data_IF_285363486171
#
_entry.id   IF_285363486171
#
_cell.length_a   1.000
_cell.length_b   1.000
_cell.length_c   1.000
_cell.angle_alpha   90.00
_cell.angle_beta   90.00
_cell.angle_gamma   90.00
#
_symmetry.space_group_name_H-M   'P 1'
#
loop_
_entity.id
_entity.type
_entity.pdbx_description
1 polymer ?
#
# COMPACT_ATOMS: atom_id res chain seq x y z
N UNK A 1 22.93 -13.63 12.78
CA UNK A 1 23.22 -12.48 12.18
C UNK A 1 22.86 -12.64 10.69
N UNK A 2 21.29 -12.07 11.41
CA UNK A 2 20.64 -11.09 10.51
C UNK A 2 19.81 -9.49 10.70
N UNK A 3 20.88 -9.20 12.01
CA UNK A 3 20.76 -7.33 12.65
C UNK A 3 21.78 -6.80 11.92
N UNK A 4 22.46 -7.53 11.15
CA UNK A 4 23.70 -6.43 10.64
C UNK A 4 23.90 -5.74 9.08
N UNK A 5 22.33 -5.48 8.26
CA UNK A 5 22.08 -5.20 7.36
C UNK A 5 22.09 -3.91 7.46
N UNK A 6 21.33 -3.19 8.65
CA UNK A 6 20.76 -1.48 8.83
C UNK A 6 21.55 -0.61 8.45
N UNK A 7 22.96 -0.86 9.09
CA UNK A 7 24.01 0.23 8.71
C UNK A 7 24.90 0.65 7.68
N UNK A 8 24.37 1.27 6.67
CA UNK A 8 24.76 1.56 5.81
C UNK A 8 24.04 2.57 4.45
N UNK A 9 23.61 3.58 5.32
CA UNK A 9 23.41 4.69 4.11
C UNK A 9 22.67 4.71 3.02
N UNK A 10 21.40 4.77 3.06
CA UNK A 10 20.61 5.55 2.81
C UNK A 10 19.22 4.89 2.98
N UNK A 11 18.22 5.75 3.73
CA UNK A 11 16.98 5.35 4.27
C UNK A 11 15.91 5.50 2.49
N UNK A 12 16.22 4.88 1.48
CA UNK A 12 14.82 4.22 1.21
C UNK A 12 14.48 3.44 0.53
N UNK A 13 12.75 3.99 1.36
CA UNK A 13 12.28 2.61 1.98
C UNK A 13 12.07 2.47 0.23
N UNK A 14 11.36 1.02 0.21
CA UNK A 14 10.67 1.21 -1.52
C UNK A 14 10.17 1.51 -2.11
N UNK A 15 8.99 2.65 -1.28
CA UNK A 15 8.33 3.56 -1.90
C UNK A 15 9.20 4.79 -2.66
N UNK A 16 10.37 5.05 -2.42
CA UNK A 16 10.89 5.85 -3.41
C UNK A 16 11.51 5.30 -4.40
N UNK A 17 11.65 4.00 -4.48
CA UNK A 17 12.41 3.02 -5.50
C UNK A 17 10.70 2.74 -6.14
N UNK A 18 9.85 2.23 -5.81
CA UNK A 18 8.52 2.42 -6.75
C UNK A 18 7.84 3.60 -6.94
N UNK A 19 7.95 4.62 -6.76
CA UNK A 19 7.75 6.34 -7.14
C UNK A 19 8.52 6.26 -8.26
N UNK A 20 9.89 5.73 -7.89
CA UNK A 20 10.60 5.95 -9.61
C UNK A 20 10.56 5.14 -10.30
N UNK A 21 10.51 4.11 -10.55
CA UNK A 21 10.14 3.17 -11.67
C UNK A 21 8.25 3.58 -12.23
N UNK A 22 7.43 3.66 -11.14
CA UNK A 22 6.10 4.00 -12.05
C UNK A 22 6.30 5.43 -12.70
N UNK A 23 7.30 6.24 -12.25
CA UNK A 23 7.57 7.67 -13.16
C UNK A 23 8.08 7.55 -14.35
N UNK A 24 8.50 6.09 -14.45
CA UNK A 24 9.54 5.79 -15.92
C UNK A 24 8.79 5.13 -16.88
N UNK A 25 7.75 4.90 -17.00
CA UNK A 25 6.75 4.45 -17.67
C UNK A 25 6.04 6.29 -18.28
N UNK A 26 6.26 6.81 -19.62
CA UNK A 26 5.35 7.73 -19.90
C UNK A 26 4.00 7.65 -20.34
N UNK A 27 3.72 7.42 -18.82
CA UNK A 27 1.94 7.57 -18.68
C UNK A 27 1.98 8.25 -16.87
N UNK A 28 1.97 9.58 -16.91
CA UNK A 28 2.10 9.88 -15.70
C UNK A 28 1.63 8.89 -14.32
N UNK A 29 2.32 9.64 -13.51
CA UNK A 29 2.20 9.06 -11.73
C UNK A 29 0.96 7.93 -11.52
N UNK A 30 1.09 6.62 -12.08
CA UNK A 30 0.04 5.46 -11.76
C UNK A 30 -0.84 5.26 -10.69
N UNK A 31 -1.99 5.64 -10.20
CA UNK A 31 -2.80 5.39 -9.25
C UNK A 31 -2.50 4.42 -8.46
N UNK A 32 -2.03 4.83 -7.36
CA UNK A 32 -1.60 3.72 -6.14
C UNK A 32 -2.87 3.53 -5.22
N UNK A 33 -3.31 2.51 -4.34
CA UNK A 33 -3.96 2.09 -3.42
C UNK A 33 -3.19 1.31 -2.29
N UNK A 34 -3.07 1.53 -1.14
CA UNK A 34 -2.70 0.55 -0.33
C UNK A 34 -3.84 -0.80 0.27
N UNK A 35 -3.57 -1.77 0.07
CA UNK A 35 -4.83 -2.95 0.22
C UNK A 35 -4.20 -3.65 2.17
N UNK A 36 -4.82 -3.64 3.07
CA UNK A 36 -4.89 -4.66 3.66
C UNK A 36 -5.92 -5.50 3.92
N UNK A 37 -5.79 -6.92 3.16
CA UNK A 37 -6.42 -7.91 2.46
C UNK A 37 -6.03 -9.38 4.17
N UNK A 38 -7.39 -9.79 3.65
CA UNK A 38 -7.40 -10.64 4.61
C UNK A 38 -7.67 -10.21 6.06
N UNK A 39 -8.44 -9.49 6.06
CA UNK A 39 -9.06 -8.36 7.54
C UNK A 39 -9.53 -9.44 8.21
N UNK A 40 -10.20 -10.92 8.11
CA UNK A 40 -11.06 -11.51 8.77
C UNK A 40 -9.65 -12.07 10.22
N UNK A 41 -8.67 -12.30 9.71
CA UNK A 41 -7.70 -12.92 10.59
C UNK A 41 -7.11 -12.50 11.67
N UNK A 42 -8.32 -12.11 12.78
CA UNK A 42 -8.02 -11.07 13.94
C UNK A 42 -7.02 -12.02 14.85
N UNK A 43 -6.71 -13.32 15.31
CA UNK A 43 -5.95 -13.95 16.17
C UNK A 43 -4.80 -14.09 15.31
N UNK A 44 -4.25 -14.17 13.87
CA UNK A 44 -3.23 -14.32 13.18
C UNK A 44 -2.57 -12.90 13.00
N UNK A 45 -3.65 -11.81 13.26
CA UNK A 45 -3.04 -10.60 13.31
C UNK A 45 -1.87 -9.62 13.14
N UNK A 46 -0.59 -9.78 12.45
CA UNK A 46 0.65 -9.13 13.09
C UNK A 46 0.54 -7.44 12.41
N UNK A 47 -0.42 -6.85 11.47
CA UNK A 47 -0.94 -5.46 11.59
C UNK A 47 -1.87 -5.01 12.12
N UNK A 48 -1.91 -3.79 12.86
CA UNK A 48 -3.05 -2.89 13.26
C UNK A 48 -3.91 -2.46 12.15
N UNK A 49 -5.16 -2.23 12.16
CA UNK A 49 -5.70 -1.21 11.30
C UNK A 49 -4.88 0.28 11.35
N UNK A 50 -4.84 0.41 12.35
CA UNK A 50 -4.23 1.80 12.55
C UNK A 50 -2.74 2.00 12.16
N UNK A 51 -2.16 1.15 12.34
CA UNK A 51 -0.84 1.31 11.29
C UNK A 51 -1.30 1.30 9.88
N UNK A 52 -1.75 0.26 9.09
CA UNK A 52 -1.73 0.53 7.90
C UNK A 52 -2.28 1.88 7.35
N UNK A 53 -2.98 2.41 8.31
CA UNK A 53 -3.79 3.83 7.82
C UNK A 53 -2.92 5.27 7.99
N UNK A 54 -2.01 4.62 8.82
CA UNK A 54 -0.88 6.22 9.17
C UNK A 54 0.07 5.55 8.20
N UNK A 55 0.72 4.48 7.77
CA UNK A 55 1.33 4.14 6.63
C UNK A 55 1.10 4.71 5.35
N UNK A 56 -0.44 4.48 4.94
CA UNK A 56 -0.84 4.89 3.99
C UNK A 56 -0.61 6.64 4.13
N UNK A 57 -1.14 7.40 4.92
CA UNK A 57 -0.70 8.86 5.50
C UNK A 57 0.30 9.48 4.82
N UNK A 58 1.35 8.72 5.49
CA UNK A 58 2.57 8.99 5.03
C UNK A 58 3.58 9.02 4.16
N UNK A 59 2.65 7.49 3.13
CA UNK A 59 2.73 7.74 1.50
C UNK A 59 1.54 8.48 0.42
N UNK A 60 1.22 9.07 1.34
CA UNK A 60 -0.02 9.99 0.24
C UNK A 60 -0.84 8.90 -0.47
N UNK A 61 -1.09 7.28 0.12
CA UNK A 61 -1.88 6.79 -0.41
C UNK A 61 -3.24 6.45 0.42
N UNK A 62 -4.12 6.66 -0.50
CA UNK A 62 -5.44 5.53 0.12
C UNK A 62 -5.20 3.90 0.81
N UNK A 63 -5.91 3.99 1.63
CA UNK A 63 -5.91 2.69 2.75
C UNK A 63 -7.09 1.95 2.30
N UNK A 64 -7.24 1.27 2.31
CA UNK A 64 -8.98 -0.11 2.42
C UNK A 64 -8.24 -1.35 3.01
N UNK A 65 -8.96 -1.75 3.74
CA UNK A 65 -8.81 -3.32 4.57
C UNK A 65 -10.19 -3.84 3.64
N UNK A 66 -9.81 -5.24 3.18
CA UNK A 66 -10.52 -6.12 2.29
C UNK A 66 -10.21 -7.23 2.76
N UNK A 67 -11.23 -8.15 2.89
CA UNK A 67 -10.98 -9.53 2.27
C UNK A 67 -11.67 -10.57 1.26
N UNK A 68 -10.97 -10.74 0.29
CA UNK A 68 -10.73 -10.86 -1.19
C UNK A 68 -12.13 -12.62 -1.09
N UNK A 69 -11.85 -13.49 -0.37
CA UNK A 69 -11.96 -14.26 -0.40
C UNK A 69 -13.91 -14.25 0.24
N UNK A 70 -14.45 -12.82 0.97
CA UNK A 70 -15.83 -13.17 0.62
C UNK A 70 -16.12 -11.57 0.11
N UNK A 71 -15.17 -11.57 -1.14
CA UNK A 71 -15.91 -9.84 -1.64
C UNK A 71 -16.06 -8.30 -1.06
N UNK A 72 -15.66 -8.31 0.09
CA UNK A 72 -15.57 -7.70 1.34
C UNK A 72 -14.14 -6.10 0.65
N UNK A 73 -15.52 -5.16 0.43
CA UNK A 73 -14.55 -4.06 -0.22
C UNK A 73 -13.58 -4.37 -1.23
N UNK A 74 -13.59 -5.14 -2.04
CA UNK A 74 -13.26 -5.44 -3.36
C UNK A 74 -13.48 -4.60 -4.39
N UNK A 75 -14.44 -4.46 -5.14
CA UNK A 75 -15.74 -3.08 -5.37
C UNK A 75 -14.83 -2.12 -5.01
N UNK A 76 -14.86 -1.40 -4.12
CA UNK A 76 -14.55 -0.47 -3.24
C UNK A 76 -13.16 0.17 -3.72
N UNK A 77 -12.04 -0.83 -3.54
CA UNK A 77 -10.96 -0.85 -4.11
C UNK A 77 -10.39 -0.36 -5.53
N UNK A 78 -11.68 -1.08 -6.32
CA UNK A 78 -11.11 -0.92 -7.64
C UNK A 78 -11.98 0.41 -8.20
N UNK A 79 -13.17 0.49 -7.71
CA UNK A 79 -13.26 1.96 -7.86
C UNK A 79 -12.50 3.15 -7.23
N UNK A 80 -12.21 3.03 -6.19
CA UNK A 80 -11.30 3.82 -5.70
C UNK A 80 -9.52 4.22 -6.65
N UNK A 81 -9.33 3.36 -7.57
CA UNK A 81 -8.24 3.57 -8.51
C UNK A 81 -9.08 3.70 -9.31
N UNK A 82 -10.14 3.43 -10.05
CA UNK A 82 -10.46 4.24 -11.45
C UNK A 82 -11.00 5.55 -11.31
N UNK A 83 -11.53 6.07 -9.90
CA UNK A 83 -11.71 7.03 -9.94
C UNK A 83 -10.47 8.34 -9.50
N UNK A 84 -9.03 7.43 -9.42
CA UNK A 84 -7.67 8.67 -9.49
C UNK A 84 -7.16 8.80 -11.06
N UNK A 85 -7.80 7.29 -11.86
CA UNK A 85 -7.48 7.68 -13.39
C UNK A 85 -8.44 8.35 -14.08
N UNK A 86 -9.11 8.74 -13.53
CA UNK A 86 -10.30 9.72 -14.18
C UNK A 86 -10.04 11.34 -13.56
N UNK A 87 -9.08 11.40 -13.16
CA UNK A 87 -8.74 12.88 -12.47
C UNK A 87 -7.62 13.50 -13.78
#
# INVERSE_FOLDING_TARGET
QVKELLLSGSLIYPSLLLGAILNSSGFGLAPVILVGNKYNRVIEREVFIKEGSILAYKLEYNFIKAFAKNYINIKKAFYNIIRQLRR
#
